data_IF_126329345649
#
_entry.id   IF_126329345649
#
_cell.length_a   1.000
_cell.length_b   1.000
_cell.length_c   1.000
_cell.angle_alpha   90.00
_cell.angle_beta   90.00
_cell.angle_gamma   90.00
#
_symmetry.space_group_name_H-M   'P 1'
#
loop_
_entity.id
_entity.type
_entity.pdbx_description
1 polymer ?
#
# COMPACT_ATOMS: atom_id res chain seq x y z
N UNK A 1 -28.00 41.30 19.13
CA UNK A 1 -27.19 39.70 18.76
C UNK A 1 -27.68 39.40 17.24
N UNK A 2 -26.52 39.48 16.31
CA UNK A 2 -26.89 39.34 15.27
C UNK A 2 -27.07 38.05 14.60
N UNK A 3 -27.76 37.01 13.93
CA UNK A 3 -28.02 35.75 13.55
C UNK A 3 -26.60 35.42 13.18
N UNK A 4 -26.06 36.49 12.11
CA UNK A 4 -24.72 35.75 11.63
C UNK A 4 -23.79 35.28 12.90
N UNK A 5 -23.61 36.00 13.81
CA UNK A 5 -22.54 35.81 14.76
C UNK A 5 -22.66 34.34 15.76
N UNK A 6 -24.07 34.01 15.95
CA UNK A 6 -24.47 32.48 16.40
C UNK A 6 -24.01 31.31 14.85
N UNK A 7 -24.00 31.90 13.80
CA UNK A 7 -23.91 30.41 12.91
C UNK A 7 -22.29 30.40 12.82
N UNK A 8 -21.76 31.22 12.53
CA UNK A 8 -20.26 30.80 13.01
C UNK A 8 -20.14 30.36 14.18
N UNK A 9 -20.59 30.65 15.18
CA UNK A 9 -20.19 29.88 16.39
C UNK A 9 -20.54 28.51 16.61
N UNK A 10 -21.61 28.29 15.97
CA UNK A 10 -21.73 27.07 15.74
C UNK A 10 -21.14 25.85 14.63
N UNK A 11 -21.04 27.08 13.63
CA UNK A 11 -19.91 26.11 12.70
C UNK A 11 -18.61 25.81 13.23
N UNK A 12 -17.71 26.53 13.99
CA UNK A 12 -16.75 26.32 15.29
C UNK A 12 -16.71 25.10 16.02
N UNK A 13 -18.15 24.81 16.56
CA UNK A 13 -18.37 23.64 17.39
C UNK A 13 -18.12 22.45 16.98
N UNK A 14 -18.51 22.36 15.65
CA UNK A 14 -18.77 21.02 14.69
C UNK A 14 -17.56 20.89 14.28
N UNK A 15 -16.55 21.16 14.34
CA UNK A 15 -14.93 21.15 13.82
C UNK A 15 -14.22 20.47 14.81
N UNK A 16 -14.85 20.47 16.05
CA UNK A 16 -13.52 19.46 17.28
C UNK A 16 -14.58 17.76 17.23
N UNK A 17 -14.82 17.60 16.34
CA UNK A 17 -15.41 16.12 16.35
C UNK A 17 -14.99 15.54 16.18
N UNK A 18 -13.52 15.26 15.55
CA UNK A 18 -12.89 14.15 14.55
C UNK A 18 -11.68 13.60 14.40
N UNK A 19 -11.53 13.88 15.47
CA UNK A 19 -9.92 13.54 15.74
C UNK A 19 -9.99 12.03 16.68
N UNK A 20 -10.80 11.17 16.47
CA UNK A 20 -10.86 9.62 16.67
C UNK A 20 -9.74 8.87 15.94
N UNK A 21 -8.39 9.10 16.50
CA UNK A 21 -7.28 8.39 16.54
C UNK A 21 -7.98 7.02 16.26
N UNK A 22 -8.17 6.15 15.30
CA UNK A 22 -8.43 4.67 15.32
C UNK A 22 -7.52 4.10 16.64
N UNK A 23 -7.87 4.19 17.85
CA UNK A 23 -7.20 3.09 18.59
C UNK A 23 -6.63 1.65 18.01
N UNK A 24 -5.90 1.12 18.47
CA UNK A 24 -5.30 0.31 17.94
C UNK A 24 -6.53 -1.85 18.11
N UNK A 25 -7.16 -0.98 19.68
CA UNK A 25 -8.00 -2.40 20.27
C UNK A 25 -9.18 -1.41 21.16
N UNK A 26 -10.20 -1.76 20.60
CA UNK A 26 -11.62 -0.87 21.50
C UNK A 26 -11.37 -1.37 22.51
N UNK A 27 -12.10 -0.46 23.32
CA UNK A 27 -12.26 -1.03 24.90
C UNK A 27 -12.73 -2.07 25.27
N UNK A 28 -13.76 -3.03 24.05
CA UNK A 28 -14.56 -4.30 24.83
C UNK A 28 -13.17 -5.38 24.58
N UNK A 29 -12.25 -4.91 23.50
CA UNK A 29 -11.88 -6.55 22.95
C UNK A 29 -10.03 -6.15 24.43
N UNK A 30 -10.12 -4.76 24.82
CA UNK A 30 -8.94 -4.65 25.77
C UNK A 30 -9.45 -5.45 27.16
N UNK A 31 -10.36 -5.46 27.23
CA UNK A 31 -10.78 -6.15 28.79
C UNK A 31 -11.49 -7.63 28.17
N UNK A 32 -11.55 -8.25 27.07
CA UNK A 32 -11.78 -9.33 27.06
C UNK A 32 -10.32 -10.10 25.89
N UNK A 33 -9.11 -9.42 26.36
CA UNK A 33 -8.15 -9.91 25.82
C UNK A 33 -7.60 -11.04 25.66
N UNK A 34 -7.35 -12.18 24.57
CA UNK A 34 -6.98 -13.04 24.30
C UNK A 34 -5.26 -12.50 23.78
N UNK A 35 -4.21 -12.22 24.65
CA UNK A 35 -2.80 -11.54 23.64
C UNK A 35 -2.47 -12.92 22.68
N UNK A 36 -2.26 -13.63 23.08
CA UNK A 36 -2.02 -15.08 22.10
C UNK A 36 -2.32 -14.66 20.52
N UNK A 37 -4.00 -14.37 20.67
CA UNK A 37 -4.75 -14.50 19.52
C UNK A 37 -4.37 -12.87 18.53
N UNK A 38 -4.38 -12.09 19.31
CA UNK A 38 -4.22 -10.62 18.97
C UNK A 38 -2.82 -10.55 18.72
N UNK A 39 -2.34 -11.48 18.75
CA UNK A 39 -0.45 -11.30 18.32
C UNK A 39 -0.34 -11.84 17.27
N UNK A 40 -1.50 -13.24 16.94
CA UNK A 40 -1.43 -14.12 15.92
C UNK A 40 -1.82 -13.34 14.55
N UNK A 41 -2.64 -12.53 14.54
CA UNK A 41 -3.56 -11.71 14.17
C UNK A 41 -2.84 -10.18 13.58
N UNK A 42 -1.88 -9.71 14.51
CA UNK A 42 -0.55 -8.49 14.25
C UNK A 42 0.27 -9.33 13.30
N UNK A 43 0.68 -10.65 13.75
CA UNK A 43 1.73 -11.44 13.10
C UNK A 43 1.31 -11.72 11.46
N UNK A 44 0.08 -11.73 11.43
CA UNK A 44 -0.04 -12.58 9.72
C UNK A 44 -0.35 -11.10 9.47
N UNK A 45 -0.70 -9.78 10.10
CA UNK A 45 -0.75 -8.16 9.53
C UNK A 45 0.82 -8.07 9.05
N UNK A 46 1.94 -8.70 9.37
CA UNK A 46 3.02 -8.06 9.42
C UNK A 46 3.65 -7.18 10.47
N UNK A 47 2.87 -6.93 11.47
CA UNK A 47 3.18 -5.88 12.64
C UNK A 47 4.58 -5.80 13.46
N UNK A 48 5.14 -5.10 12.95
CA UNK A 48 6.39 -4.66 13.96
C UNK A 48 6.36 -5.23 15.66
N UNK A 49 7.30 -5.56 16.30
CA UNK A 49 7.27 -6.05 17.95
C UNK A 49 6.62 -4.31 18.84
N UNK A 50 7.28 -2.97 17.87
CA UNK A 50 6.74 -1.86 18.37
C UNK A 50 5.16 -1.47 18.83
N UNK A 51 4.51 -2.39 17.83
CA UNK A 51 2.96 -2.13 17.77
C UNK A 51 2.20 -2.86 18.63
N UNK A 52 2.88 -3.36 19.93
CA UNK A 52 2.25 -3.54 21.06
C UNK A 52 2.14 -2.35 21.82
N UNK A 53 2.77 -1.26 22.01
CA UNK A 53 3.00 0.09 22.34
C UNK A 53 1.44 0.57 22.11
N UNK A 54 0.73 0.47 20.81
CA UNK A 54 -0.39 1.26 20.26
C UNK A 54 -1.48 0.30 21.34
N UNK A 55 -1.31 -0.97 21.11
CA UNK A 55 -2.44 -1.64 22.26
C UNK A 55 -2.00 -1.78 23.62
N UNK A 56 -1.07 -1.07 23.96
CA UNK A 56 -0.38 -0.92 25.72
C UNK A 56 -1.32 0.76 25.80
N UNK A 57 -1.01 1.61 24.93
CA UNK A 57 -2.05 3.29 24.75
C UNK A 57 -3.30 2.86 24.66
N UNK A 58 -4.01 1.85 23.89
CA UNK A 58 -5.21 2.04 23.98
C UNK A 58 -6.06 1.10 25.11
N UNK A 59 -5.46 0.45 25.34
CA UNK A 59 -6.07 -0.53 27.05
C UNK A 59 -5.30 0.44 28.34
N UNK A 60 -4.18 0.99 28.15
CA UNK A 60 -4.42 2.29 28.99
C UNK A 60 -5.68 2.58 30.22
N UNK A 61 -6.84 3.08 28.88
CA UNK A 61 -7.98 3.76 29.46
C UNK A 61 -8.63 2.98 29.82
N UNK A 62 -8.97 1.65 30.04
CA UNK A 62 -9.78 0.75 31.10
C UNK A 62 -9.02 0.15 31.96
N UNK A 63 -7.45 0.05 32.58
CA UNK A 63 -6.63 -0.08 33.37
C UNK A 63 -5.88 -1.63 32.88
N UNK A 64 -6.06 -2.33 31.50
CA UNK A 64 -5.55 -3.21 31.16
C UNK A 64 -4.06 -3.30 30.74
N UNK A 65 -3.37 -3.92 31.15
CA UNK A 65 -1.80 -3.98 29.99
C UNK A 65 -1.80 -4.91 29.68
N UNK A 66 -1.23 -5.12 28.12
CA UNK A 66 -0.85 -6.07 27.42
C UNK A 66 0.01 -7.44 28.24
N UNK A 67 -0.79 -8.60 27.81
CA UNK A 67 0.68 -9.89 28.01
C UNK A 67 1.41 -9.95 26.89
N UNK A 68 2.50 -9.04 26.58
CA UNK A 68 4.01 -9.01 26.32
C UNK A 68 3.91 -10.72 25.40
N UNK A 69 4.24 -11.51 26.34
CA UNK A 69 5.01 -13.15 26.03
C UNK A 69 3.94 -13.66 25.70
N UNK A 70 2.23 -13.64 25.85
CA UNK A 70 1.69 -14.36 25.06
C UNK A 70 1.31 -13.75 23.52
N UNK A 71 1.22 -12.41 23.63
CA UNK A 71 1.26 -11.85 22.00
C UNK A 71 2.35 -12.13 21.56
N UNK A 72 3.76 -11.77 21.87
CA UNK A 72 5.14 -11.94 21.58
C UNK A 72 5.03 -13.82 20.08
N UNK A 73 4.51 -14.75 21.21
CA UNK A 73 4.06 -16.33 20.96
C UNK A 73 3.00 -16.02 19.91
N UNK A 74 2.38 -15.23 19.95
CA UNK A 74 0.84 -15.40 18.88
C UNK A 74 1.51 -14.80 17.95
N UNK A 75 2.00 -13.57 18.56
CA UNK A 75 2.92 -13.00 16.68
C UNK A 75 3.86 -13.82 16.14
N UNK A 76 4.68 -14.39 16.64
CA UNK A 76 5.63 -15.22 15.86
C UNK A 76 4.90 -16.64 14.86
N UNK A 77 3.92 -17.46 15.48
CA UNK A 77 3.00 -17.81 14.75
C UNK A 77 2.47 -17.29 13.70
N UNK A 78 1.84 -16.03 13.61
CA UNK A 78 1.35 -15.02 12.91
C UNK A 78 1.96 -14.90 11.43
N UNK A 79 3.38 -14.44 11.96
CA UNK A 79 4.71 -14.47 11.13
C UNK A 79 4.53 -15.71 9.91
N UNK A 80 4.33 -16.54 10.28
CA UNK A 80 4.69 -17.63 9.20
C UNK A 80 3.51 -17.69 8.43
N UNK A 81 2.63 -16.79 8.32
CA UNK A 81 1.42 -16.27 7.03
C UNK A 81 2.12 -15.24 6.62
N UNK A 82 2.76 -14.54 7.23
CA UNK A 82 2.94 -13.11 6.66
C UNK A 82 4.56 -13.39 5.77
N UNK A 83 5.28 -13.76 6.76
CA UNK A 83 6.39 -14.24 5.93
C UNK A 83 6.60 -14.88 4.80
N UNK A 84 5.63 -15.22 3.85
CA UNK A 84 6.02 -16.05 2.82
C UNK A 84 6.38 -15.60 1.29
N UNK A 85 7.38 -16.13 0.46
CA UNK A 85 7.08 -15.50 -1.11
C UNK A 85 6.45 -14.45 -1.61
N UNK A 86 5.36 -15.70 -2.24
CA UNK A 86 4.43 -15.03 -2.87
C UNK A 86 3.58 -13.59 -2.12
N UNK A 87 3.85 -13.87 -0.67
CA UNK A 87 3.09 -12.72 0.09
C UNK A 87 4.15 -11.73 -0.35
N UNK A 88 5.02 -11.51 -0.19
CA UNK A 88 6.22 -10.22 -0.76
C UNK A 88 6.35 -9.68 -2.08
N UNK A 89 6.28 -10.85 -2.95
CA UNK A 89 5.95 -10.56 -4.33
C UNK A 89 4.59 -9.57 -4.10
N UNK A 90 3.39 -9.75 -3.72
CA UNK A 90 2.34 -9.11 -3.89
C UNK A 90 2.35 -7.67 -3.45
N UNK A 91 3.22 -7.69 -2.14
CA UNK A 91 3.68 -6.65 -1.71
C UNK A 91 4.45 -5.36 -2.80
N UNK A 92 5.45 -6.36 -3.10
CA UNK A 92 5.74 -5.53 -4.12
C UNK A 92 5.63 -5.25 -5.41
N UNK A 93 4.45 -6.32 -5.87
CA UNK A 93 3.72 -5.98 -7.17
C UNK A 93 2.52 -5.12 -7.08
N UNK A 94 2.08 -4.67 -5.74
CA UNK A 94 0.85 -3.71 -5.50
C UNK A 94 1.95 -1.92 -5.16
N UNK A 95 3.17 -2.24 -5.46
CA UNK A 95 3.79 -1.01 -5.14
C UNK A 95 4.22 -0.97 -3.33
N UNK A 96 3.71 -1.84 -2.35
CA UNK A 96 3.98 -1.52 -0.91
C UNK A 96 5.13 -2.01 -0.49
N UNK A 97 5.56 -1.01 0.62
CA UNK A 97 6.77 -1.37 1.71
C UNK A 97 6.96 -2.52 2.51
N UNK A 98 8.03 -3.16 1.81
CA UNK A 98 8.16 -4.93 2.74
C UNK A 98 9.74 -4.09 3.77
N UNK A 99 9.41 -4.37 4.97
CA UNK A 99 10.48 -4.46 6.18
C UNK A 99 10.81 -5.80 6.24
N UNK A 100 12.33 -5.84 5.64
CA UNK A 100 13.19 -7.64 5.93
C UNK A 100 13.38 -7.75 7.34
N UNK A 101 13.11 -6.62 8.41
CA UNK A 101 13.49 -6.97 9.70
C UNK A 101 12.37 -7.73 10.53
N UNK A 102 11.03 -7.28 10.13
CA UNK A 102 10.13 -7.92 10.81
C UNK A 102 9.70 -9.77 10.53
N UNK A 103 10.39 -10.03 9.15
CA UNK A 103 10.93 -11.82 8.57
C UNK A 103 12.09 -12.30 9.09
N UNK A 104 12.80 -11.39 10.14
CA UNK A 104 14.09 -12.25 10.70
C UNK A 104 14.64 -13.71 10.91
N UNK A 105 13.79 -14.05 11.11
CA UNK A 105 13.79 -15.82 11.68
C UNK A 105 13.41 -16.28 10.40
N UNK A 106 13.13 -15.85 9.27
CA UNK A 106 12.76 -16.35 8.08
C UNK A 106 14.12 -16.12 6.85
N UNK A 107 13.60 -17.14 5.90
CA UNK A 107 14.39 -17.34 4.70
C UNK A 107 14.83 -16.13 4.22
N UNK A 108 15.45 -14.53 4.90
CA UNK A 108 15.11 -13.47 4.22
C UNK A 108 15.70 -13.21 2.84
N UNK A 109 16.83 -14.12 2.11
CA UNK A 109 16.80 -13.65 0.90
C UNK A 109 16.11 -14.06 -0.18
N UNK A 110 15.39 -14.93 -0.16
CA UNK A 110 14.22 -15.82 -0.92
C UNK A 110 12.72 -14.84 -0.57
N UNK A 111 12.43 -14.10 0.34
CA UNK A 111 11.38 -13.08 0.69
C UNK A 111 11.70 -11.95 0.26
N UNK A 112 13.23 -11.68 0.13
CA UNK A 112 13.60 -9.89 -0.75
C UNK A 112 13.89 -10.15 -2.02
N UNK A 113 13.89 -11.37 -2.39
CA UNK A 113 13.89 -12.11 -3.95
C UNK A 113 12.53 -11.76 -4.60
N UNK A 114 11.85 -12.73 -3.92
CA UNK A 114 10.33 -12.37 -3.78
C UNK A 114 9.55 -10.91 -4.38
N UNK A 115 10.08 -10.01 -3.25
CA UNK A 115 9.65 -8.83 -3.33
C UNK A 115 9.78 -8.03 -4.32
N UNK A 116 11.25 -8.33 -4.19
CA UNK A 116 12.17 -7.56 -5.88
C UNK A 116 11.62 -7.90 -6.95
N UNK A 117 10.88 -9.18 -7.37
CA UNK A 117 10.61 -9.81 -8.65
C UNK A 117 9.11 -8.94 -8.37
N UNK A 118 8.20 -8.68 -7.34
CA UNK A 118 7.21 -8.20 -7.70
C UNK A 118 7.59 -6.24 -7.92
N UNK A 119 8.03 -5.99 -7.58
CA UNK A 119 8.75 -4.12 -7.77
C UNK A 119 8.79 -4.48 -8.83
N UNK A 120 9.90 -5.11 -9.94
CA UNK A 120 10.08 -4.87 -11.12
C UNK A 120 8.86 -5.02 -11.95
N UNK A 121 7.91 -5.81 -11.55
CA UNK A 121 6.46 -5.82 -12.28
C UNK A 121 5.54 -4.83 -12.64
N UNK A 122 6.02 -4.17 -10.70
CA UNK A 122 4.83 -2.88 -10.73
C UNK A 122 5.56 -1.71 -11.33
N UNK A 123 7.18 -1.44 -10.97
CA UNK A 123 7.99 -0.36 -12.31
C UNK A 123 7.35 -0.89 -13.86
N UNK A 124 7.24 -2.12 -14.49
CA UNK A 124 6.95 -2.15 -15.69
C UNK A 124 5.61 -1.80 -16.06
N UNK A 125 4.72 -2.04 -15.31
CA UNK A 125 3.12 -1.90 -15.72
C UNK A 125 2.94 -0.66 -15.25
N UNK A 126 3.23 0.25 -14.63
CA UNK A 126 3.45 1.73 -14.57
C UNK A 126 4.04 2.83 -15.77
N UNK A 127 5.41 2.12 -16.31
CA UNK A 127 5.87 2.70 -17.57
C UNK A 127 4.70 2.06 -18.62
N UNK A 128 4.75 1.01 -18.68
CA UNK A 128 3.20 0.94 -19.87
C UNK A 128 1.82 1.62 -19.50
N UNK A 129 1.57 1.76 -18.05
CA UNK A 129 0.51 2.87 -18.10
C UNK A 129 0.78 4.52 -18.47
N UNK A 130 1.66 4.88 -17.98
CA UNK A 130 2.34 6.13 -18.49
C UNK A 130 2.16 5.99 -19.77
N UNK A 131 2.60 5.27 -20.86
CA UNK A 131 3.08 5.26 -22.31
C UNK A 131 1.26 5.23 -22.66
N UNK A 132 0.27 4.47 -22.29
CA UNK A 132 -1.01 4.74 -22.33
C UNK A 132 -1.49 6.12 -22.28
N UNK A 133 -1.16 6.09 -20.97
CA UNK A 133 -1.93 7.71 -21.08
C UNK A 133 -1.24 8.78 -21.74
N UNK A 134 -0.11 8.57 -22.17
CA UNK A 134 0.12 9.58 -23.52
C UNK A 134 0.27 9.49 -24.40
N UNK A 135 -0.28 8.34 -24.88
CA UNK A 135 -0.71 7.58 -26.34
C UNK A 135 -1.97 8.29 -26.36
N UNK A 136 -2.92 8.28 -25.30
CA UNK A 136 -4.17 8.77 -24.88
C UNK A 136 -4.78 10.43 -25.59
N UNK A 137 -3.29 10.77 -24.51
CA UNK A 137 -3.18 12.69 -24.64
C UNK A 137 -3.54 12.99 -25.32
N UNK A 138 -2.13 12.36 -26.90
CA UNK A 138 -1.83 13.22 -28.18
C UNK A 138 -3.17 12.52 -29.40
N UNK A 139 -3.34 11.47 -28.87
CA UNK A 139 -4.66 11.02 -29.79
C UNK A 139 -5.97 12.48 -29.77
N UNK A 140 -6.37 12.36 -28.85
CA UNK A 140 -7.40 13.55 -28.17
C UNK A 140 -6.98 14.78 -29.14
N UNK A 141 -5.29 15.19 -28.78
CA UNK A 141 -5.12 16.49 -29.62
C UNK A 141 -5.27 16.33 -30.90
N UNK A 142 -5.08 15.24 -31.26
CA UNK A 142 -4.82 15.33 -33.18
C UNK A 142 -6.53 14.98 -33.90
N UNK A 143 -7.49 15.27 -32.45
CA UNK A 143 -8.60 15.47 -33.02
C UNK A 143 -9.17 16.79 -33.15
N UNK A 144 -8.82 17.67 -33.00
CA UNK A 144 -8.54 19.01 -32.83
C UNK A 144 -8.21 19.44 -34.47
N UNK A 145 -9.44 19.60 -35.26
CA UNK A 145 -9.56 20.38 -36.51
C UNK A 145 -8.44 21.89 -36.54
N UNK A 146 -8.47 22.64 -35.67
CA UNK A 146 -8.05 23.30 -35.81
C UNK A 146 -6.20 23.69 -35.24
N UNK A 147 -5.83 22.41 -34.92
CA UNK A 147 -4.44 22.10 -34.86
C UNK A 147 -3.47 22.82 -36.03
N UNK A 148 -2.46 23.37 -36.12
CA UNK A 148 -1.29 23.77 -36.66
C UNK A 148 -0.68 22.48 -37.42
N UNK A 149 -0.95 22.45 -38.71
CA UNK A 149 0.10 21.32 -39.24
C UNK A 149 1.06 20.93 -38.72
N UNK A 150 2.16 21.90 -38.00
CA UNK A 150 3.52 21.51 -37.89
C UNK A 150 3.37 20.44 -36.56
N UNK A 151 2.53 20.82 -35.45
CA UNK A 151 1.74 20.66 -34.59
C UNK A 151 1.22 19.26 -34.41
N UNK A 152 0.67 18.80 -35.69
CA UNK A 152 0.07 17.82 -36.07
C UNK A 152 1.25 16.81 -36.13
N UNK A 153 1.86 17.17 -36.98
CA UNK A 153 2.96 16.54 -37.81
C UNK A 153 3.87 16.11 -36.99
N UNK A 154 4.19 16.97 -35.76
CA UNK A 154 5.38 16.24 -34.47
C UNK A 154 4.31 15.36 -33.52
N UNK A 155 3.14 15.92 -33.19
CA UNK A 155 2.14 14.87 -32.35
C UNK A 155 2.26 13.32 -33.35
N UNK A 156 2.13 13.42 -34.65
CA UNK A 156 2.20 11.65 -35.63
C UNK A 156 3.05 11.07 -35.10
N UNK A 157 4.05 11.70 -35.29
CA UNK A 157 5.75 11.43 -35.28
C UNK A 157 5.48 10.52 -34.15
N UNK A 158 5.36 11.32 -32.61
CA UNK A 158 5.43 11.08 -31.06
C UNK A 158 4.49 9.70 -31.11
N UNK A 159 3.18 9.94 -31.95
CA UNK A 159 2.21 8.61 -31.57
C UNK A 159 2.89 7.25 -31.99
N UNK A 160 3.27 7.76 -33.57
CA UNK A 160 4.30 6.12 -34.30
C UNK A 160 5.29 6.27 -32.57
N UNK A 161 6.22 6.92 -32.63
CA UNK A 161 7.49 6.41 -31.45
C UNK A 161 6.41 5.59 -29.98
N UNK A 162 5.65 6.12 -29.66
CA UNK A 162 5.08 5.72 -28.38
C UNK A 162 4.32 4.13 -28.36
N UNK A 163 4.00 3.74 -30.04
CA UNK A 163 3.07 2.61 -30.22
C UNK A 163 4.25 1.66 -30.26
N UNK A 164 5.69 1.71 -30.88
CA UNK A 164 7.04 0.86 -30.34
C UNK A 164 7.27 0.97 -28.99
N UNK A 165 7.05 1.90 -28.45
CA UNK A 165 7.87 1.31 -26.97
C UNK A 165 6.89 1.17 -25.80
N UNK A 166 5.18 0.62 -26.53
CA UNK A 166 4.28 0.36 -25.85
C UNK A 166 4.51 -0.99 -26.11
N UNK A 167 4.73 -1.60 -27.03
CA UNK A 167 5.32 -2.82 -27.66
C UNK A 167 6.15 -3.59 -26.65
N UNK A 168 7.44 -3.09 -27.03
CA UNK A 168 8.54 -3.47 -25.98
C UNK A 168 8.41 -3.21 -24.33
N UNK A 169 7.75 -2.29 -24.05
CA UNK A 169 7.27 -1.92 -22.47
C UNK A 169 6.20 -3.47 -22.67
N UNK A 170 4.75 -4.09 -23.17
CA UNK A 170 4.30 -4.90 -22.56
C UNK A 170 5.55 -6.67 -22.42
N UNK A 171 5.75 -6.43 -23.61
CA UNK A 171 6.97 -7.38 -23.78
C UNK A 171 7.79 -8.15 -22.16
N UNK A 172 8.23 -6.47 -21.86
CA UNK A 172 9.53 -6.56 -21.32
C UNK A 172 8.55 -6.75 -19.45
N UNK A 173 6.86 -6.18 -19.44
CA UNK A 173 6.10 -6.59 -18.06
C UNK A 173 5.92 -7.97 -18.64
N UNK A 174 5.45 -8.81 -19.65
CA UNK A 174 5.32 -10.03 -19.57
C UNK A 174 6.48 -10.89 -19.00
N UNK A 175 7.53 -10.72 -19.25
CA UNK A 175 8.92 -11.12 -19.49
C UNK A 175 9.14 -11.15 -17.85
N UNK A 176 8.83 -10.16 -17.45
CA UNK A 176 8.81 -10.00 -15.76
C UNK A 176 8.23 -10.81 -15.06
N UNK A 177 6.57 -10.50 -15.28
CA UNK A 177 5.85 -11.93 -14.83
C UNK A 177 6.24 -13.47 -14.57
N UNK A 178 6.67 -13.55 -16.48
CA UNK A 178 7.53 -15.09 -16.51
C UNK A 178 8.51 -15.82 -15.39
N UNK A 179 9.11 -14.48 -15.17
CA UNK A 179 10.31 -14.55 -14.07
C UNK A 179 9.81 -15.09 -12.39
N UNK A 180 8.50 -14.33 -12.18
CA UNK A 180 8.02 -14.31 -11.11
C UNK A 180 7.07 -15.59 -10.87
N UNK A 181 6.73 -16.74 -11.67
CA UNK A 181 6.20 -17.81 -11.82
C UNK A 181 6.78 -18.78 -11.02
N UNK A 182 7.86 -18.90 -10.88
CA UNK A 182 8.65 -20.01 -9.60
C UNK A 182 8.90 -19.35 -8.35
N UNK A 183 8.05 -18.83 -7.65
CA UNK A 183 8.58 -18.23 -6.27
C UNK A 183 7.88 -19.20 -5.04
#
# INVERSE_FOLDING_TARGET
MNSRSLIRLLSMALALGALSGCASLSKSECLNANWEDIGVRDGANGQPEEYLIQHSTACAKVNVAPDRGAWLHGRDKGLERYCLPHRMYNIGEYGGAFDAGICRNFDQERLVDAYEKGRDVNRRANTLSEIDAELRDIRTKLENKELEKKERERLAYRLGQLEYERIDAERSLEHARRRARDL
#
